data_IF_169559122273
#
_entry.id   IF_169559122273
#
_cell.length_a   1.000
_cell.length_b   1.000
_cell.length_c   1.000
_cell.angle_alpha   90.00
_cell.angle_beta   90.00
_cell.angle_gamma   90.00
#
_symmetry.space_group_name_H-M   'P 1'
#
loop_
_entity.id
_entity.type
_entity.pdbx_description
1 polymer ?
#
# COMPACT_ATOMS: atom_id res chain seq x y z
N UNK A 1 15.70 13.88 7.67
CA UNK A 1 16.01 12.47 7.65
C UNK A 1 13.86 12.67 6.09
N UNK A 2 14.19 12.46 5.69
CA UNK A 2 12.62 12.31 4.97
C UNK A 2 13.05 10.70 4.48
N UNK A 3 11.25 10.01 5.06
CA UNK A 3 11.34 9.07 5.04
C UNK A 3 10.99 8.67 3.48
N UNK A 4 11.76 7.42 3.19
CA UNK A 4 11.55 6.91 1.34
C UNK A 4 10.39 6.80 1.40
N UNK A 5 9.16 6.07 2.17
CA UNK A 5 7.90 5.85 2.34
C UNK A 5 7.09 7.15 2.34
N UNK A 6 7.05 7.92 2.48
CA UNK A 6 6.28 9.55 2.43
C UNK A 6 6.48 10.06 1.39
N UNK A 7 8.19 10.07 0.68
CA UNK A 7 8.23 10.72 -0.67
C UNK A 7 7.79 9.65 -1.32
N UNK A 8 7.93 8.60 -1.65
CA UNK A 8 6.91 7.57 -2.39
C UNK A 8 5.50 7.60 -2.89
N UNK A 9 5.13 7.55 -1.17
CA UNK A 9 3.66 7.58 -1.56
C UNK A 9 2.80 9.31 -1.86
N UNK A 10 3.51 10.14 -1.99
CA UNK A 10 3.17 12.02 -2.06
C UNK A 10 3.33 12.01 -3.83
N UNK A 11 4.18 10.86 -4.10
CA UNK A 11 4.25 11.04 -6.23
C UNK A 11 3.63 10.71 -6.94
N UNK A 12 2.65 10.45 -6.19
CA UNK A 12 1.19 9.87 -6.96
C UNK A 12 0.32 9.85 -6.04
N UNK A 13 -1.40 10.36 -6.69
CA UNK A 13 -2.67 10.35 -5.56
C UNK A 13 -2.96 9.07 -5.29
N UNK A 14 -2.65 7.72 -5.86
CA UNK A 14 -3.13 6.54 -5.34
C UNK A 14 -1.48 5.54 -4.90
N UNK A 15 -0.82 5.25 -4.17
CA UNK A 15 0.34 4.25 -4.22
C UNK A 15 -0.21 3.17 -3.23
N UNK A 16 0.57 2.16 -3.94
CA UNK A 16 0.15 0.54 -3.11
C UNK A 16 1.71 0.27 -3.21
N UNK A 17 2.02 -0.24 -1.76
CA UNK A 17 3.17 -1.36 -1.88
C UNK A 17 2.78 -2.86 -1.98
N UNK A 18 3.33 -3.56 -2.48
CA UNK A 18 3.12 -4.99 -2.63
C UNK A 18 4.14 -5.76 -2.69
N UNK A 19 3.65 -7.29 -3.02
CA UNK A 19 4.83 -8.03 -2.94
C UNK A 19 4.26 -8.92 -4.30
N UNK A 20 5.14 -9.49 -5.07
CA UNK A 20 4.49 -10.54 -6.30
C UNK A 20 4.31 -11.83 -5.87
N UNK A 21 4.70 -11.93 -4.58
CA UNK A 21 4.43 -13.73 -4.11
C UNK A 21 2.50 -13.27 -3.30
N UNK A 22 2.04 -11.85 -3.08
CA UNK A 22 1.03 -11.91 -2.38
C UNK A 22 -0.66 -11.84 -3.31
N UNK A 23 -1.10 -13.09 -2.94
CA UNK A 23 -2.43 -13.04 -3.13
C UNK A 23 -3.07 -11.80 -3.38
N UNK A 24 -3.04 -11.16 -1.99
CA UNK A 24 -4.49 -10.69 -1.00
C UNK A 24 -3.92 -8.77 -2.41
N UNK A 25 -2.78 -8.64 -2.43
CA UNK A 25 -2.07 -7.89 -3.37
C UNK A 25 -2.96 -7.52 -4.49
N UNK A 26 -2.87 -8.67 -5.16
CA UNK A 26 -3.88 -8.93 -6.22
C UNK A 26 -4.85 -8.29 -6.50
N UNK A 27 -5.59 -8.96 -5.24
CA UNK A 27 -7.27 -8.56 -4.98
C UNK A 27 -7.12 -7.01 -4.96
N UNK A 28 -7.01 -5.94 -3.72
CA UNK A 28 -6.47 -4.30 -3.97
C UNK A 28 -6.65 -3.85 -4.72
N UNK A 29 -5.04 -4.04 -5.64
CA UNK A 29 -4.69 -3.96 -7.06
C UNK A 29 -6.10 -3.70 -8.01
N UNK A 30 -6.93 -5.27 -8.05
CA UNK A 30 -8.01 -4.86 -8.81
C UNK A 30 -8.92 -4.17 -8.45
N UNK A 31 -9.47 -4.30 -7.29
CA UNK A 31 -10.15 -3.15 -6.42
C UNK A 31 -10.18 -2.00 -6.67
N UNK A 32 -9.14 -1.45 -6.61
CA UNK A 32 -8.70 -0.02 -6.90
C UNK A 32 -8.81 0.34 -8.03
N UNK A 33 -8.44 -0.29 -8.99
CA UNK A 33 -8.83 -0.60 -10.48
C UNK A 33 -9.80 -0.36 -11.09
N UNK A 34 -10.78 -0.97 -10.38
CA UNK A 34 -11.93 -1.66 -11.01
C UNK A 34 -12.79 0.01 -10.41
N UNK A 35 -12.59 0.45 -9.39
CA UNK A 35 -13.47 1.51 -8.62
C UNK A 35 -12.56 2.96 -9.44
N UNK A 36 -11.94 2.74 -10.66
CA UNK A 36 -11.41 4.01 -11.96
C UNK A 36 -10.51 4.69 -11.26
N UNK A 37 -9.73 4.06 -10.14
CA UNK A 37 -8.20 4.52 -9.56
C UNK A 37 -7.20 4.43 -10.51
N UNK A 38 -5.95 4.75 -10.55
CA UNK A 38 -5.06 4.67 -11.11
C UNK A 38 -4.06 4.41 -10.20
N UNK A 39 -3.72 3.33 -9.27
CA UNK A 39 -2.77 2.85 -8.16
C UNK A 39 -1.37 2.87 -9.25
N UNK A 40 -0.64 3.49 -8.41
CA UNK A 40 0.94 3.31 -8.65
C UNK A 40 1.69 2.04 -7.78
N UNK A 41 1.93 1.12 -8.56
CA UNK A 41 2.62 -0.34 -7.67
C UNK A 41 3.60 -0.72 -7.22
N UNK A 42 3.92 -0.37 -6.44
CA UNK A 42 5.38 -0.62 -5.98
C UNK A 42 5.98 -2.13 -5.35
N UNK A 43 6.40 -3.64 -6.10
CA UNK A 43 6.55 -4.40 -5.73
C UNK A 43 8.12 -4.65 -5.28
N UNK A 44 7.51 -4.32 -3.67
CA UNK A 44 9.24 -4.86 -2.91
C UNK A 44 10.41 -5.58 -3.32
N UNK A 45 9.55 -7.22 -3.79
CA UNK A 45 10.65 -8.02 -3.93
C UNK A 45 10.94 -8.03 -5.13
N UNK A 46 10.83 -6.87 -5.94
CA UNK A 46 11.67 -6.62 -7.51
C UNK A 46 11.98 -5.27 -6.75
N UNK A 47 12.09 -4.13 -5.86
CA UNK A 47 12.92 -3.57 -5.95
C UNK A 47 14.31 -3.71 -5.01
N UNK A 48 15.50 -3.20 -5.26
CA UNK A 48 16.77 -3.33 -4.67
C UNK A 48 16.83 -3.12 -3.49
N UNK A 49 16.45 -2.34 -3.00
CA UNK A 49 15.86 -1.59 -1.55
C UNK A 49 14.49 -1.83 -1.23
N UNK A 50 13.79 -2.87 -1.50
CA UNK A 50 12.32 -3.07 -1.06
C UNK A 50 12.66 -3.47 -0.09
N UNK A 51 13.42 -4.10 1.05
CA UNK A 51 13.51 -4.84 2.25
C UNK A 51 13.68 -3.23 3.16
N UNK A 52 14.61 -2.34 3.00
CA UNK A 52 14.02 -0.73 3.57
C UNK A 52 13.13 -0.53 3.56
N UNK A 53 12.55 -0.36 2.39
CA UNK A 53 10.89 0.17 2.10
C UNK A 53 10.29 -1.03 3.13
N UNK A 54 10.39 -2.09 3.28
CA UNK A 54 9.15 -2.62 3.66
C UNK A 54 9.99 -2.77 5.69
N UNK A 55 10.70 -2.43 6.36
CA UNK A 55 10.93 -1.99 7.35
C UNK A 55 10.83 -0.64 7.35
N UNK A 56 10.84 0.07 6.63
CA UNK A 56 9.92 1.77 6.95
C UNK A 56 8.42 1.83 6.97
N UNK A 57 8.00 0.67 6.25
CA UNK A 57 6.20 0.26 6.67
C UNK A 57 6.14 -0.16 7.80
N UNK A 58 6.66 -1.15 8.12
CA UNK A 58 6.48 -1.47 9.54
C UNK A 58 6.93 -0.62 10.97
N UNK A 59 7.76 0.39 10.31
CA UNK A 59 7.84 1.29 11.74
C UNK A 59 7.16 2.34 11.74
N UNK A 60 6.23 2.72 10.40
CA UNK A 60 5.24 3.84 10.47
C UNK A 60 3.75 2.61 10.35
N UNK A 61 3.74 1.70 11.26
CA UNK A 61 2.20 0.75 11.43
C UNK A 61 2.04 -0.04 10.70
N UNK A 62 2.66 -0.24 9.45
CA UNK A 62 1.74 -1.39 8.72
C UNK A 62 2.48 -2.81 8.89
N UNK A 63 1.61 -3.62 9.89
CA UNK A 63 1.93 -4.98 9.72
C UNK A 63 0.79 -6.33 9.81
N UNK A 64 0.87 -7.59 8.69
CA UNK A 64 2.25 -6.80 7.70
C UNK A 64 2.37 -5.69 7.25
N UNK A 65 3.79 -5.68 6.49
CA UNK A 65 3.84 -4.47 5.88
C UNK A 65 3.66 -4.27 5.08
N UNK A 66 2.50 -5.48 3.55
CA UNK A 66 2.20 -5.50 2.40
C UNK A 66 0.57 -6.28 3.04
N UNK A 67 0.07 -5.69 1.77
CA UNK A 67 -0.67 -4.99 0.97
C UNK A 67 -0.95 -3.39 2.09
N UNK A 68 0.39 -2.53 1.79
CA UNK A 68 -0.15 -1.20 2.27
C UNK A 68 -0.98 -0.04 1.33
N UNK A 69 -1.41 0.64 1.31
CA UNK A 69 -2.36 1.62 0.73
C UNK A 69 -1.82 2.82 0.86
N UNK A 70 -1.61 4.07 0.06
CA UNK A 70 -1.41 5.88 0.59
C UNK A 70 -2.13 6.00 -0.75
N UNK A 71 -3.17 7.23 -0.10
CA UNK A 71 -3.70 8.20 -0.89
C UNK A 71 -3.63 9.09 -0.61
N UNK A 72 -3.03 9.81 -1.30
CA UNK A 72 -2.48 11.40 -1.37
C UNK A 72 -1.36 11.84 -0.20
N UNK A 73 -0.83 11.09 0.15
CA UNK A 73 0.59 10.80 0.66
C UNK A 73 -0.22 9.90 2.26
N UNK A 74 -0.98 9.44 2.70
CA UNK A 74 -1.53 9.42 3.55
C UNK A 74 -1.43 7.72 3.85
N UNK A 75 -1.25 7.21 5.20
CA UNK A 75 -1.57 5.49 4.88
C UNK A 75 -3.19 5.40 4.95
N UNK A 76 -3.85 4.93 3.89
CA UNK A 76 -5.24 4.40 3.99
C UNK A 76 -5.48 3.04 4.82
N UNK A 77 -4.60 2.32 5.06
CA UNK A 77 -4.59 1.17 5.47
C UNK A 77 -3.62 -0.05 4.88
N UNK A 78 -3.81 -0.77 5.86
CA UNK A 78 -2.88 -2.65 5.31
C UNK A 78 -3.69 -3.90 4.42
N UNK A 79 -3.41 -5.14 4.30
CA UNK A 79 -4.55 -6.04 4.02
C UNK A 79 -6.16 -6.23 4.56
N UNK A 80 -5.96 -5.88 6.31
CA UNK A 80 -6.76 -6.26 7.34
C UNK A 80 -7.58 -4.68 7.25
N UNK A 81 -7.50 -3.57 6.79
CA UNK A 81 -8.22 -2.43 7.04
C UNK A 81 -9.04 -2.25 5.34
N UNK A 82 -8.22 -2.38 4.62
CA UNK A 82 -8.84 -2.36 3.16
C UNK A 82 -10.23 -3.61 3.09
N UNK A 83 -10.24 -4.59 3.81
CA UNK A 83 -11.05 -5.72 3.87
C UNK A 83 -12.17 -5.62 4.97
N UNK A 84 -11.68 -4.59 5.91
CA UNK A 84 -12.73 -4.33 6.98
C UNK A 84 -14.05 -3.73 6.01
N UNK A 85 -15.22 -4.30 5.93
CA UNK A 85 -16.07 -3.76 5.48
C UNK A 85 -16.46 -2.44 5.76
N UNK A 86 -16.63 -1.37 4.78
CA UNK A 86 -17.29 -0.13 4.94
C UNK A 86 -18.58 -0.67 5.66
N UNK A 87 -18.39 -0.10 6.76
CA UNK A 87 -19.50 -0.02 7.62
C UNK A 87 -20.17 0.99 7.43
N UNK A 88 -21.13 0.38 6.45
CA UNK A 88 -22.69 1.62 6.14
C UNK A 88 -23.02 1.02 7.59
N UNK A 89 -22.86 2.86 8.23
CA UNK A 89 -23.69 2.48 9.75
C UNK A 89 -25.09 2.65 9.42
N UNK A 90 -25.85 2.26 10.13
CA UNK A 90 -27.47 1.66 10.09
C UNK A 90 -28.59 3.09 9.37
#
# INVERSE_FOLDING_TARGET
>A
MEDLVAKMSSEKPVVIFSKSSCCMCHTIKTLLCDFGANPTVHELDEIPRGKEIEQALVRRGCNPAVPAVFIGGQLVGGANEVMSPISVGP
#
